data_IF_897540606883
#
_entry.id   IF_897540606883
#
_cell.length_a   1.000
_cell.length_b   1.000
_cell.length_c   1.000
_cell.angle_alpha   90.00
_cell.angle_beta   90.00
_cell.angle_gamma   90.00
#
_symmetry.space_group_name_H-M   'P 1'
#
loop_
_entity.id
_entity.type
_entity.pdbx_description
1 polymer ?
#
# COMPACT_ATOMS: atom_id res chain seq x y z
N UNK A 1 23.11 -25.27 -15.71
CA UNK A 1 22.49 -26.12 -17.00
C UNK A 1 21.55 -26.58 -15.96
N UNK A 2 21.75 -27.71 -15.24
CA UNK A 2 20.71 -28.40 -14.55
C UNK A 2 19.68 -27.44 -14.57
N UNK A 3 19.30 -26.50 -13.88
CA UNK A 3 17.61 -25.80 -13.62
C UNK A 3 17.50 -25.57 -15.08
N UNK A 4 18.19 -25.41 -16.04
CA UNK A 4 17.25 -25.24 -17.49
C UNK A 4 17.06 -26.45 -17.30
N UNK A 5 17.55 -27.61 -17.65
CA UNK A 5 17.05 -28.72 -17.93
C UNK A 5 15.83 -28.90 -17.09
N UNK A 6 15.68 -28.91 -16.03
CA UNK A 6 14.77 -29.12 -15.35
C UNK A 6 13.08 -28.08 -15.73
N UNK A 7 13.38 -26.61 -16.15
CA UNK A 7 12.32 -25.98 -16.74
C UNK A 7 12.40 -26.48 -17.87
N UNK A 8 12.81 -26.96 -18.84
CA UNK A 8 12.26 -27.49 -20.45
C UNK A 8 11.89 -28.82 -20.00
N UNK A 9 11.97 -29.82 -18.70
CA UNK A 9 11.47 -30.94 -18.27
C UNK A 9 9.61 -30.35 -18.10
N UNK A 10 9.47 -29.40 -17.44
CA UNK A 10 8.22 -28.87 -17.13
C UNK A 10 7.70 -28.28 -18.10
N UNK A 11 7.78 -27.74 -19.25
CA UNK A 11 7.26 -27.04 -19.81
C UNK A 11 6.71 -28.68 -21.27
N UNK A 12 8.24 -29.50 -21.13
CA UNK A 12 7.58 -30.85 -21.57
C UNK A 12 6.09 -31.24 -21.13
N UNK A 13 6.54 -31.35 -19.67
CA UNK A 13 5.03 -31.99 -18.83
C UNK A 13 3.96 -30.91 -19.29
N UNK A 14 4.31 -29.82 -19.00
CA UNK A 14 2.68 -28.76 -18.99
C UNK A 14 2.00 -28.95 -20.88
N UNK A 15 2.85 -29.30 -21.54
CA UNK A 15 2.60 -29.73 -23.00
C UNK A 15 1.81 -30.75 -23.32
N UNK A 16 1.46 -31.72 -22.18
CA UNK A 16 0.60 -32.78 -22.31
C UNK A 16 -0.86 -32.08 -22.12
N UNK A 17 -2.16 -33.00 -22.59
CA UNK A 17 -3.12 -32.73 -22.79
C UNK A 17 -4.33 -32.01 -21.98
N UNK A 18 -3.71 -32.65 -20.56
CA UNK A 18 -4.48 -32.49 -19.03
C UNK A 18 -4.26 -31.33 -19.02
N UNK A 19 -3.29 -30.28 -19.41
CA UNK A 19 -2.99 -29.39 -18.71
C UNK A 19 -2.38 -28.14 -19.70
N UNK A 20 -3.11 -28.46 -20.98
CA UNK A 20 -3.21 -27.50 -22.36
C UNK A 20 -4.31 -26.61 -22.07
N UNK A 21 -5.06 -26.75 -21.41
CA UNK A 21 -6.35 -25.72 -20.88
C UNK A 21 -5.90 -24.75 -20.09
N UNK A 22 -4.69 -24.72 -19.11
CA UNK A 22 -4.10 -24.22 -17.80
C UNK A 22 -3.26 -22.99 -18.10
N UNK A 23 -2.93 -22.56 -19.37
CA UNK A 23 -2.01 -21.74 -20.26
C UNK A 23 -1.19 -21.41 -19.18
N UNK A 24 -0.17 -22.46 -18.73
CA UNK A 24 1.11 -22.62 -17.75
C UNK A 24 2.49 -22.16 -19.12
N UNK A 25 2.87 -21.30 -18.54
CA UNK A 25 4.67 -20.50 -18.89
C UNK A 25 5.49 -19.95 -17.42
N UNK A 26 6.23 -20.17 -17.46
CA UNK A 26 7.64 -19.56 -16.83
C UNK A 26 7.87 -17.96 -17.68
N UNK A 27 7.36 -17.68 -16.57
CA UNK A 27 7.70 -15.42 -17.08
C UNK A 27 9.40 -15.54 -16.49
N UNK A 28 9.61 -14.55 -17.44
CA UNK A 28 11.02 -14.35 -17.26
C UNK A 28 11.50 -12.85 -16.43
N UNK A 29 11.95 -12.51 -15.71
CA UNK A 29 11.69 -11.61 -14.75
C UNK A 29 12.19 -9.92 -15.78
N UNK A 30 12.07 -8.94 -15.72
CA UNK A 30 12.71 -7.84 -16.52
C UNK A 30 13.52 -6.82 -15.81
N UNK A 31 14.76 -7.49 -15.60
CA UNK A 31 15.66 -7.00 -14.43
C UNK A 31 15.77 -5.52 -14.35
N UNK A 32 16.22 -5.40 -15.93
CA UNK A 32 16.64 -3.57 -16.07
C UNK A 32 15.25 -2.53 -15.93
N UNK A 33 14.22 -3.33 -15.76
CA UNK A 33 13.47 -2.37 -15.34
C UNK A 33 12.77 -2.61 -13.16
N UNK A 34 13.87 -3.36 -12.84
CA UNK A 34 13.43 -3.71 -11.39
C UNK A 34 13.98 -2.56 -10.38
N UNK A 35 13.63 -2.25 -9.10
CA UNK A 35 13.77 -1.41 -8.19
C UNK A 35 13.73 -1.66 -6.66
N UNK A 36 14.22 -0.60 -6.14
CA UNK A 36 14.68 -1.41 -4.48
C UNK A 36 13.21 -0.15 -3.85
N UNK A 37 12.54 -1.35 -2.98
CA UNK A 37 11.62 -0.76 -2.31
C UNK A 37 11.34 -1.67 -1.03
N UNK A 38 10.17 -0.91 -0.16
CA UNK A 38 10.13 -1.76 0.97
C UNK A 38 8.53 -2.56 0.91
N UNK A 39 8.07 -3.52 0.58
CA UNK A 39 7.01 -4.34 0.31
C UNK A 39 6.26 -4.64 1.82
N UNK A 40 7.29 -4.85 2.40
CA UNK A 40 6.92 -5.42 4.05
C UNK A 40 7.65 -4.71 4.96
N UNK A 41 8.86 -5.73 5.60
CA UNK A 41 9.67 -5.21 6.50
C UNK A 41 11.02 -4.28 5.96
N UNK A 42 11.80 -4.67 5.45
CA UNK A 42 12.89 -4.69 4.83
C UNK A 42 12.90 -3.95 3.19
N UNK A 43 14.07 -3.55 2.79
CA UNK A 43 14.28 -3.02 1.56
C UNK A 43 14.18 -4.79 0.03
N UNK A 44 13.26 -4.49 -0.68
CA UNK A 44 14.10 -5.89 -1.33
C UNK A 44 14.09 -5.16 -2.97
N UNK A 45 14.58 -5.85 -3.57
CA UNK A 45 14.43 -5.49 -4.65
C UNK A 45 13.18 -6.28 -6.12
N UNK A 46 12.28 -5.37 -6.34
CA UNK A 46 11.03 -5.99 -7.35
C UNK A 46 11.76 -5.31 -8.32
N UNK A 47 10.81 -6.68 -8.99
CA UNK A 47 10.89 -6.98 -10.49
C UNK A 47 9.82 -7.30 -11.23
N UNK A 48 9.65 -6.71 -12.11
CA UNK A 48 8.53 -7.03 -13.01
C UNK A 48 8.75 -8.05 -14.30
N UNK A 49 7.48 -8.75 -14.82
CA UNK A 49 7.45 -9.71 -15.56
C UNK A 49 6.33 -9.06 -16.89
N UNK A 50 6.28 -10.18 -17.50
CA UNK A 50 5.16 -9.85 -18.67
C UNK A 50 3.61 -9.66 -18.39
N UNK A 51 3.44 -10.12 -16.96
CA UNK A 51 1.95 -9.89 -15.91
C UNK A 51 2.01 -9.90 -14.78
N UNK A 52 3.17 -9.56 -13.77
CA UNK A 52 3.44 -9.61 -12.78
C UNK A 52 4.53 -8.95 -12.22
N UNK A 53 4.49 -8.17 -10.95
CA UNK A 53 5.18 -7.59 -10.40
C UNK A 53 5.75 -8.36 -8.93
N UNK A 54 7.08 -8.77 -8.98
CA UNK A 54 7.19 -9.78 -7.85
C UNK A 54 8.66 -9.70 -7.84
N UNK A 55 8.27 -10.02 -6.03
CA UNK A 55 9.68 -10.34 -5.11
C UNK A 55 9.71 -11.99 -4.63
N UNK A 56 10.97 -12.55 -5.01
CA UNK A 56 10.97 -14.00 -4.93
C UNK A 56 12.23 -14.72 -4.33
N UNK A 57 12.79 -13.87 -3.95
CA UNK A 57 14.22 -14.08 -3.47
C UNK A 57 14.23 -14.65 -1.64
N UNK A 58 13.52 -13.00 -1.20
CA UNK A 58 13.27 -13.36 0.65
C UNK A 58 11.86 -13.40 0.72
N UNK A 59 11.68 -14.02 2.43
CA UNK A 59 10.23 -13.90 2.56
C UNK A 59 9.71 -13.09 3.66
N UNK A 60 8.23 -12.52 3.44
CA UNK A 60 7.36 -12.96 2.69
C UNK A 60 7.61 -12.54 1.30
N UNK A 61 7.53 -13.78 0.00
CA UNK A 61 7.24 -13.33 -1.20
C UNK A 61 6.19 -12.42 -1.67
N UNK A 62 7.19 -11.27 -2.32
CA UNK A 62 5.39 -10.59 -3.55
C UNK A 62 5.26 -10.78 -4.77
N UNK A 63 3.92 -11.07 -4.73
CA UNK A 63 3.63 -11.67 -5.92
C UNK A 63 2.16 -10.42 -6.41
N UNK A 64 1.82 -10.08 -7.52
CA UNK A 64 0.92 -9.31 -7.64
C UNK A 64 1.16 -8.99 -9.37
N UNK A 65 -0.30 -9.71 -9.73
CA UNK A 65 -0.87 -9.53 -11.02
C UNK A 65 -0.88 -8.35 -11.10
N UNK A 66 0.00 -7.85 -12.68
CA UNK A 66 -0.77 -7.15 -13.00
C UNK A 66 -2.54 -6.66 -13.31
N UNK A 67 -2.57 -7.70 -14.15
CA UNK A 67 -4.37 -7.57 -14.54
C UNK A 67 -5.05 -7.83 -13.28
N UNK A 68 -5.06 -7.84 -11.79
CA UNK A 68 -5.68 -7.88 -10.56
C UNK A 68 -5.58 -6.15 -10.14
N UNK A 69 -4.97 -5.35 -10.88
CA UNK A 69 -4.47 -3.61 -10.39
C UNK A 69 -5.88 -2.91 -10.93
N UNK A 70 -6.58 -2.25 -9.96
CA UNK A 70 -7.06 -1.02 -10.79
C UNK A 70 -6.63 0.45 -11.43
N UNK A 71 -5.91 0.87 -9.95
CA UNK A 71 -4.91 1.94 -10.34
C UNK A 71 -3.62 1.94 -9.60
N UNK A 72 -2.81 2.67 -9.51
CA UNK A 72 -1.48 3.04 -9.09
C UNK A 72 -1.05 4.35 -8.56
N UNK A 73 -0.86 4.83 -7.00
CA UNK A 73 -0.67 6.06 -6.93
C UNK A 73 0.59 5.95 -6.54
N UNK A 74 1.50 6.85 -6.81
CA UNK A 74 2.72 7.48 -6.48
C UNK A 74 2.74 8.11 -5.58
N UNK A 75 2.78 7.73 -4.17
CA UNK A 75 2.39 8.96 -3.11
C UNK A 75 4.17 9.41 -2.99
N UNK A 76 3.93 10.59 -1.89
CA UNK A 76 4.70 11.50 -1.45
C UNK A 76 5.92 11.91 -2.94
N UNK A 77 5.57 12.09 -3.50
CA UNK A 77 5.88 12.48 -4.75
C UNK A 77 6.03 13.96 -4.68
N UNK A 78 7.02 14.64 -4.93
CA UNK A 78 7.78 16.48 -4.76
C UNK A 78 8.75 16.92 -4.99
N UNK A 79 8.81 18.10 -5.05
CA UNK A 79 10.07 18.84 -5.22
C UNK A 79 11.07 18.33 -3.49
N UNK A 80 12.60 18.19 -4.24
CA UNK A 80 13.09 17.32 -3.18
C UNK A 80 13.39 16.55 -2.14
N UNK A 81 11.51 15.51 -2.09
CA UNK A 81 11.76 14.23 -1.63
C UNK A 81 12.77 13.03 -2.55
N UNK A 82 13.68 12.58 -1.51
CA UNK A 82 14.68 11.54 -2.29
C UNK A 82 13.68 10.21 -2.29
N UNK A 83 12.70 9.66 -1.65
CA UNK A 83 12.23 9.13 -1.69
C UNK A 83 10.45 9.12 -1.92
N UNK A 84 9.93 8.08 -2.80
CA UNK A 84 8.42 8.03 -2.97
C UNK A 84 7.78 6.52 -2.48
N UNK A 85 6.90 6.46 -2.41
CA UNK A 85 6.36 5.42 -2.58
C UNK A 85 5.04 4.72 -3.46
N UNK A 86 4.48 3.59 -3.72
CA UNK A 86 3.74 3.14 -4.74
C UNK A 86 2.80 2.29 -3.81
N UNK A 87 1.25 2.87 -3.80
CA UNK A 87 0.11 2.55 -3.34
C UNK A 87 -0.62 1.52 -4.35
N UNK A 88 -0.83 0.53 -4.47
CA UNK A 88 -1.44 -0.61 -5.51
C UNK A 88 -2.70 -1.09 -5.17
N UNK A 89 -3.96 0.08 -5.72
CA UNK A 89 -5.26 -0.78 -5.68
C UNK A 89 -5.70 -1.65 -6.43
N UNK A 90 -6.76 -2.41 -5.77
CA UNK A 90 -6.64 -3.93 -6.66
C UNK A 90 -8.05 -3.68 -7.07
N UNK A 91 -8.54 -4.72 -7.93
CA UNK A 91 -10.08 -4.22 -8.32
C UNK A 91 -11.11 -4.93 -7.88
N UNK A 92 -10.73 -5.87 -6.51
CA UNK A 92 -11.55 -6.34 -5.58
C UNK A 92 -11.18 -5.51 -4.45
N UNK A 93 -12.03 -3.98 -4.35
CA UNK A 93 -11.47 -2.97 -3.15
C UNK A 93 -11.54 -3.64 -1.80
N UNK A 94 -12.59 -4.94 -1.77
CA UNK A 94 -12.09 -5.53 -0.46
C UNK A 94 -10.81 -5.74 0.00
N UNK A 95 -10.05 -6.38 -1.19
CA UNK A 95 -8.82 -6.50 -0.58
C UNK A 95 -8.00 -5.32 0.40
N UNK A 96 -7.34 -5.14 1.07
CA UNK A 96 -6.19 -4.27 1.51
C UNK A 96 -4.95 -3.69 0.39
N UNK A 97 -5.02 -2.29 0.18
CA UNK A 97 -4.19 -1.63 -0.41
C UNK A 97 -2.62 -1.93 -0.49
N UNK A 98 -1.96 -2.50 -1.26
CA UNK A 98 -0.43 -2.98 -1.07
C UNK A 98 0.25 -1.97 -1.33
N UNK A 99 0.88 -1.78 -0.44
CA UNK A 99 2.25 -0.37 -0.68
C UNK A 99 3.59 -1.15 -0.87
N UNK A 100 4.17 -0.31 -1.52
CA UNK A 100 6.19 -0.63 -1.79
C UNK A 100 6.26 0.74 -1.45
N UNK A 101 6.95 1.05 -0.32
CA UNK A 101 6.96 2.48 0.53
C UNK A 101 8.30 2.62 0.64
N UNK A 102 9.39 3.87 0.19
CA UNK A 102 10.60 4.06 0.60
C UNK A 102 11.47 3.41 -0.93
N UNK A 103 10.65 3.80 -2.31
CA UNK A 103 11.12 3.80 -3.19
C UNK A 103 12.33 4.53 -3.41
N UNK A 104 13.05 4.77 -4.43
CA UNK A 104 14.34 6.09 -4.49
C UNK A 104 13.38 7.02 -5.59
N UNK A 105 13.43 7.88 -5.51
CA UNK A 105 13.01 9.13 -6.36
C UNK A 105 13.77 9.05 -8.11
N UNK A 106 15.08 8.73 -8.19
CA UNK A 106 15.78 8.06 -8.97
C UNK A 106 15.17 7.31 -9.71
N UNK A 107 14.26 6.49 -9.59
CA UNK A 107 13.57 5.20 -10.36
C UNK A 107 12.05 5.94 -10.86
N UNK A 108 11.59 7.21 -10.15
CA UNK A 108 10.05 7.40 -10.44
C UNK A 108 9.92 7.16 -12.16
N UNK A 109 10.94 7.65 -13.20
CA UNK A 109 10.62 8.67 -13.97
C UNK A 109 10.69 7.03 -15.15
N UNK A 110 11.56 5.46 -14.54
CA UNK A 110 11.46 4.62 -15.36
C UNK A 110 10.17 3.62 -14.59
N UNK A 111 9.80 3.65 -13.92
CA UNK A 111 8.63 3.36 -12.97
C UNK A 111 7.27 3.86 -13.78
N UNK A 112 7.50 5.21 -14.38
CA UNK A 112 6.14 6.03 -15.04
C UNK A 112 6.64 5.04 -16.42
N UNK A 113 7.55 5.10 -17.10
CA UNK A 113 7.47 4.70 -18.13
C UNK A 113 7.28 3.47 -18.27
N UNK A 114 7.61 2.02 -17.06
CA UNK A 114 7.01 0.80 -17.16
C UNK A 114 5.81 0.79 -17.02
N UNK A 115 5.38 1.46 -16.29
CA UNK A 115 3.54 1.25 -16.26
C UNK A 115 2.89 2.11 -17.55
N UNK A 116 3.52 2.90 -18.43
CA UNK A 116 3.35 3.44 -19.63
C UNK A 116 2.95 2.70 -20.23
N UNK A 117 3.33 1.14 -20.57
CA UNK A 117 3.99 0.19 -21.19
C UNK A 117 3.10 -1.20 -20.99
N UNK A 118 1.76 -0.67 -19.78
CA UNK A 118 0.90 -1.30 -19.23
C UNK A 118 -0.22 -0.81 -19.45
N UNK A 119 -1.57 -1.23 -19.64
CA UNK A 119 -3.19 -1.05 -19.28
C UNK A 119 -3.27 -0.42 -18.55
N UNK A 120 -2.12 0.00 -17.34
CA UNK A 120 -2.88 0.70 -16.19
C UNK A 120 -2.63 1.79 -15.89
N UNK A 121 -3.43 2.42 -15.27
CA UNK A 121 -3.40 4.14 -15.01
C UNK A 121 -3.00 4.50 -13.63
N UNK A 122 -1.84 5.59 -13.66
CA UNK A 122 -1.51 5.57 -12.48
C UNK A 122 -1.59 7.09 -12.30
N UNK A 123 -1.52 8.11 -11.33
CA UNK A 123 -1.74 9.08 -10.34
C UNK A 123 -0.10 9.53 -9.70
N UNK A 124 -0.09 10.58 -9.20
CA UNK A 124 1.17 11.54 -7.93
C UNK A 124 0.04 11.91 -7.06
N UNK A 125 0.65 11.73 -5.78
CA UNK A 125 0.56 12.86 -5.14
C UNK A 125 1.04 12.86 -4.32
N UNK A 126 1.17 14.05 -3.21
CA UNK A 126 2.26 14.38 -2.56
C UNK A 126 1.88 13.90 -0.84
N UNK A 127 0.71 13.86 -0.78
CA UNK A 127 -0.07 12.98 0.29
C UNK A 127 0.50 11.47 0.93
N UNK A 128 0.20 11.08 2.06
CA UNK A 128 0.22 9.36 1.62
C UNK A 128 -0.79 9.20 2.48
N UNK A 129 -1.79 8.77 1.79
CA UNK A 129 -3.67 8.52 1.54
C UNK A 129 -3.74 7.05 2.60
N UNK A 130 -4.79 7.35 3.48
CA UNK A 130 -5.81 6.86 4.13
C UNK A 130 -6.89 6.24 3.13
N UNK A 131 -6.41 4.82 2.10
CA UNK A 131 -7.06 4.12 1.51
C UNK A 131 -8.45 3.81 2.32
N UNK A 132 -8.45 3.04 3.29
CA UNK A 132 -9.36 2.76 3.96
C UNK A 132 -10.96 3.54 3.72
N UNK A 133 -11.00 4.47 4.34
CA UNK A 133 -12.00 5.15 4.14
C UNK A 133 -12.25 5.77 2.61
N UNK A 134 -11.18 5.52 1.66
CA UNK A 134 -11.57 5.90 0.20
C UNK A 134 -12.40 4.99 -0.25
N UNK A 135 -12.14 3.57 -0.49
CA UNK A 135 -12.50 2.64 -0.51
C UNK A 135 -13.90 1.93 -0.21
N UNK A 136 -13.49 2.55 1.28
CA UNK A 136 -15.35 1.93 1.92
C UNK A 136 -16.32 2.85 1.08
N UNK A 137 -15.77 4.34 1.20
CA UNK A 137 -16.77 4.56 0.11
C UNK A 137 -17.39 4.83 -1.42
N UNK A 138 -16.37 4.14 -1.70
CA UNK A 138 -16.42 3.72 -3.42
C UNK A 138 -17.16 2.18 -3.00
N UNK A 139 -17.29 1.41 -2.26
CA UNK A 139 -17.92 0.47 -1.68
C UNK A 139 -19.48 0.53 -1.27
N UNK A 140 -19.56 1.44 -0.50
CA UNK A 140 -21.06 1.88 -0.14
C UNK A 140 -21.46 2.57 -1.04
N UNK A 141 -20.98 3.59 -2.37
CA UNK A 141 -21.97 4.24 -3.43
C UNK A 141 -21.21 3.63 -4.40
N UNK A 142 -21.10 2.95 -5.44
CA UNK A 142 -19.64 2.74 -6.58
C UNK A 142 -20.46 3.76 -7.88
N UNK A 143 -21.95 3.91 -8.08
CA UNK A 143 -22.37 4.83 -8.91
C UNK A 143 -22.07 6.08 -8.69
N UNK A 144 -22.67 6.90 -7.20
CA UNK A 144 -21.93 7.98 -6.97
C UNK A 144 -20.23 8.36 -7.35
N UNK A 145 -19.55 7.15 -7.24
CA UNK A 145 -17.99 7.11 -7.26
C UNK A 145 -18.02 7.27 -8.83
N UNK A 146 -18.66 7.00 -10.11
CA UNK A 146 -18.74 7.08 -10.90
C UNK A 146 -18.69 8.55 -11.55
N UNK A 147 -20.34 8.69 -10.87
CA UNK A 147 -20.86 10.32 -11.06
C UNK A 147 -20.07 11.32 -10.81
N UNK A 148 -19.27 11.64 -9.79
CA UNK A 148 -18.28 12.57 -9.24
C UNK A 148 -16.68 12.24 -10.29
N UNK A 149 -16.79 11.25 -10.84
CA UNK A 149 -15.67 11.43 -11.87
C UNK A 149 -14.59 10.74 -11.44
N UNK A 150 -14.69 9.60 -10.82
CA UNK A 150 -13.90 8.44 -10.27
C UNK A 150 -12.76 8.65 -10.00
N UNK A 151 -11.13 8.07 -10.45
CA UNK A 151 -10.39 8.52 -9.59
C UNK A 151 -9.93 9.62 -9.91
N UNK A 152 -10.41 10.81 -10.56
CA UNK A 152 -10.04 12.00 -11.11
C UNK A 152 -9.52 12.76 -9.61
N UNK A 153 -10.15 12.45 -9.15
CA UNK A 153 -10.01 13.27 -7.41
C UNK A 153 -8.15 13.40 -7.15
N UNK A 154 -7.26 12.29 -7.68
CA UNK A 154 -6.23 11.94 -6.85
C UNK A 154 -5.61 13.12 -8.42
N UNK A 155 -6.01 13.56 -9.30
CA UNK A 155 -5.62 14.66 -9.68
C UNK A 155 -5.48 15.91 -9.57
N UNK A 156 -6.41 16.31 -8.48
CA UNK A 156 -7.03 17.95 -7.96
C UNK A 156 -5.76 17.59 -7.07
N UNK A 157 -5.35 17.06 -5.72
CA UNK A 157 -4.31 16.83 -4.79
C UNK A 157 -2.91 17.30 -5.45
N UNK A 158 -2.86 16.82 -6.67
CA UNK A 158 -1.56 17.50 -7.26
C UNK A 158 -1.55 18.84 -7.97
N UNK A 159 -2.74 19.76 -8.30
CA UNK A 159 -2.62 20.95 -8.70
C UNK A 159 -2.82 21.58 -7.80
N UNK A 160 -3.33 21.46 -6.28
CA UNK A 160 -3.18 22.41 -5.23
C UNK A 160 -1.90 22.51 -4.68
N UNK A 161 -1.33 22.96 -5.34
CA UNK A 161 0.06 23.67 -5.35
C UNK A 161 0.44 25.71 -5.53
N UNK A 162 -1.07 25.98 -5.29
CA UNK A 162 -1.03 27.31 -4.72
C UNK A 162 -2.22 28.22 -4.31
N UNK A 163 -2.60 27.39 -3.12
CA UNK A 163 -3.28 28.50 -2.36
C UNK A 163 -2.74 27.80 -0.65
N UNK A 164 -1.69 28.86 0.23
CA UNK A 164 -2.41 29.23 1.93
C UNK A 164 -1.97 28.28 2.53
N UNK A 165 -1.67 28.45 3.59
CA UNK A 165 -0.63 27.79 4.76
C UNK A 165 -1.88 26.71 5.53
N UNK A 166 -1.52 25.51 5.79
CA UNK A 166 -2.72 24.98 6.79
C UNK A 166 -2.10 25.07 8.21
N UNK A 167 -2.96 26.49 8.69
CA UNK A 167 -3.17 26.55 9.99
C UNK A 167 -3.89 25.65 10.52
N UNK A 168 -3.63 25.00 11.61
CA UNK A 168 -4.42 24.08 12.75
C UNK A 168 -5.70 23.80 12.83
N UNK A 169 -6.25 22.98 12.51
CA UNK A 169 -7.82 22.91 12.76
C UNK A 169 -7.70 21.86 14.19
N UNK A 170 -7.44 23.01 15.24
CA UNK A 170 -7.39 21.99 16.41
C UNK A 170 -9.00 22.29 17.47
N UNK A 171 -10.15 21.06 16.62
CA UNK A 171 -11.39 21.07 17.53
C UNK A 171 -11.32 20.41 18.47
N UNK A 172 -10.35 20.55 19.68
CA UNK A 172 -10.11 19.88 20.50
C UNK A 172 -11.78 19.35 20.76
N UNK A 173 -12.09 18.30 21.46
CA UNK A 173 -13.13 17.79 22.23
C UNK A 173 -13.82 18.25 23.43
N UNK A 174 -14.67 19.11 23.39
CA UNK A 174 -15.40 19.76 24.30
C UNK A 174 -16.58 18.80 25.82
N UNK A 175 -15.81 17.82 26.63
CA UNK A 175 -16.48 17.36 27.88
C UNK A 175 -17.36 17.86 28.74
N UNK A 176 -18.66 18.36 28.48
CA UNK A 176 -19.80 18.90 28.92
C UNK A 176 -20.12 18.09 30.06
N UNK A 177 -19.74 18.64 31.52
CA UNK A 177 -19.91 18.45 32.92
C UNK A 177 -19.59 18.69 33.79
N UNK A 178 -20.81 19.62 34.45
CA UNK A 178 -20.30 20.53 35.50
C UNK A 178 -21.79 19.89 36.63
N UNK A 179 -20.86 19.66 37.72
CA UNK A 179 -21.65 19.69 39.13
C UNK A 179 -20.69 20.26 40.21
N UNK A 180 -20.70 20.56 41.50
CA UNK A 180 -19.88 21.46 41.94
C UNK A 180 -19.17 20.79 43.64
N UNK A 181 -17.97 21.38 44.13
CA UNK A 181 -17.26 21.19 44.94
C UNK A 181 -17.62 20.62 46.50
N UNK A 182 -16.53 20.49 47.00
CA UNK A 182 -16.23 20.02 48.78
C UNK A 182 -16.24 19.04 48.84
N UNK A 183 -15.75 18.07 49.95
CA UNK A 183 -14.64 18.31 51.14
C UNK A 183 -14.16 16.88 51.73
N UNK A 184 -12.68 16.87 52.12
CA UNK A 184 -12.40 17.90 53.23
C UNK A 184 -10.63 17.53 52.76
N UNK A 185 -10.28 18.33 53.74
CA UNK A 185 -8.07 17.88 54.02
C UNK A 185 -8.68 17.66 55.54
N UNK A 186 -7.36 16.45 55.45
CA UNK A 186 -6.95 16.42 56.90
C UNK A 186 -6.15 14.30 56.57
N UNK A 187 -4.62 14.99 57.10
CA UNK A 187 -3.38 13.75 57.64
C UNK A 187 -3.64 12.73 58.36
N UNK A 188 -3.18 11.76 58.58
CA UNK A 188 -1.95 11.17 59.26
C UNK A 188 -1.65 9.63 59.15
N UNK A 189 -0.62 9.29 59.13
CA UNK A 189 0.04 7.99 59.49
C UNK A 189 -1.01 6.56 59.77
N UNK A 190 -0.46 5.71 59.26
CA UNK A 190 0.75 4.79 59.31
C UNK A 190 0.68 3.56 59.12
N UNK A 191 1.95 3.12 58.47
CA UNK A 191 2.32 1.28 58.28
C UNK A 191 1.68 0.06 58.67
N UNK A 192 1.32 -1.08 58.15
CA UNK A 192 2.13 -2.33 58.18
C UNK A 192 1.92 -3.73 57.39
N UNK A 193 2.67 -4.22 57.43
CA UNK A 193 2.98 -5.27 56.23
C UNK A 193 1.88 -6.53 56.23
N UNK A 194 1.93 -6.97 55.10
CA UNK A 194 1.47 -8.43 54.93
C UNK A 194 0.44 -9.57 55.94
N UNK A 195 -0.46 -9.87 55.48
CA UNK A 195 -1.01 -11.78 56.14
C UNK A 195 -1.61 -12.04 55.47
N UNK A 196 -0.81 -13.61 54.77
CA UNK A 196 -1.54 -14.40 54.09
C UNK A 196 -2.66 -15.51 55.15
N UNK A 197 -4.04 -15.23 54.45
CA UNK A 197 -5.27 -16.37 54.95
C UNK A 197 -5.45 -17.30 53.91
N UNK A 198 -4.64 -19.21 54.50
CA UNK A 198 -5.61 -20.13 54.17
C UNK A 198 -5.99 -20.86 55.30
N UNK A 199 -6.75 -21.55 54.96
CA UNK A 199 -7.94 -22.09 56.24
C UNK A 199 -9.31 -22.10 56.21
#
# INVERSE_FOLDING_TARGET
MEFQNYINKVNDHWSQPQFKGLDLEFHIPLRELGFHGVPYKASAFIIPTSTCLVELIETPFLVVTLGEIEIVNLERVGFGTKKFDMAIVFNDFKKDVLRIDSIQSTSLDAIKEWIDTTDLKYYESRLYLNWRPILKTIIDDPQKFVDDGGWEFLNMEASDSGAEETKESDQGYEPSAAEPESELEDEDSDSVLGGIRRG
#
